data_IF_739716181618
#
_entry.id   IF_739716181618
#
_cell.length_a   1.000
_cell.length_b   1.000
_cell.length_c   1.000
_cell.angle_alpha   90.00
_cell.angle_beta   90.00
_cell.angle_gamma   90.00
#
_symmetry.space_group_name_H-M   'P 1'
#
loop_
_entity.id
_entity.type
_entity.pdbx_description
1 polymer ?
#
# COMPACT_ATOMS: atom_id res chain seq x y z
N UNK A 1 1.99 -18.17 63.49
CA UNK A 1 0.96 -19.23 63.65
C UNK A 1 0.02 -18.59 62.89
N UNK A 2 0.02 -18.58 61.35
CA UNK A 2 -0.53 -19.44 60.41
C UNK A 2 -2.03 -19.78 60.81
N UNK A 3 -2.76 -19.22 59.81
CA UNK A 3 -3.01 -20.00 58.00
C UNK A 3 -4.11 -18.72 57.46
N UNK A 4 -3.77 -18.53 56.38
CA UNK A 4 -4.67 -18.34 55.28
C UNK A 4 -4.67 -19.69 54.58
N UNK A 5 -6.04 -20.12 53.28
CA UNK A 5 -6.71 -18.70 52.54
C UNK A 5 -8.21 -19.25 52.37
N UNK A 6 -9.02 -18.83 51.79
CA UNK A 6 -9.02 -18.62 50.23
C UNK A 6 -10.61 -18.15 49.61
N UNK A 7 -10.83 -17.76 48.39
CA UNK A 7 -11.03 -16.27 47.73
C UNK A 7 -12.62 -16.18 47.53
N UNK A 8 -12.83 -14.93 47.02
CA UNK A 8 -14.56 -14.78 46.23
C UNK A 8 -14.30 -14.78 45.34
N UNK A 9 -14.74 -14.97 43.88
CA UNK A 9 -14.70 -14.99 42.14
C UNK A 9 -14.51 -13.54 41.88
N UNK A 10 -13.54 -13.35 41.18
CA UNK A 10 -13.97 -12.26 39.85
C UNK A 10 -15.11 -11.66 39.51
N UNK A 11 -14.79 -10.21 39.82
CA UNK A 11 -15.61 -9.21 39.34
C UNK A 11 -15.33 -9.29 37.34
N UNK A 12 -15.73 -9.67 36.68
CA UNK A 12 -16.13 -9.48 34.90
C UNK A 12 -14.89 -8.69 34.01
N UNK A 13 -14.08 -8.88 33.83
CA UNK A 13 -13.41 -8.36 32.77
C UNK A 13 -14.37 -7.43 32.16
N UNK A 14 -14.14 -6.08 32.33
CA UNK A 14 -13.89 -5.00 31.32
C UNK A 14 -13.79 -5.92 29.77
N UNK A 15 -14.81 -6.22 29.28
CA UNK A 15 -15.11 -6.21 27.60
C UNK A 15 -14.79 -4.78 27.05
N UNK A 16 -13.66 -4.74 26.48
CA UNK A 16 -13.18 -3.64 25.64
C UNK A 16 -13.79 -4.45 24.55
N UNK A 17 -15.34 -4.21 24.02
CA UNK A 17 -15.55 -4.25 23.13
C UNK A 17 -14.70 -2.34 21.70
N UNK A 18 -13.24 -3.57 22.17
CA UNK A 18 -12.88 -2.73 20.55
C UNK A 18 -13.22 -3.75 19.34
N UNK A 19 -14.76 -3.00 18.92
CA UNK A 19 -14.86 -3.40 17.48
C UNK A 19 -13.76 -2.53 16.80
N UNK A 20 -13.09 -3.54 16.86
CA UNK A 20 -11.70 -3.38 15.66
C UNK A 20 -12.34 -3.57 14.49
N UNK A 21 -12.79 -2.32 14.02
CA UNK A 21 -13.02 -2.61 12.59
C UNK A 21 -12.01 -2.85 12.16
N UNK A 22 -11.71 -4.53 11.30
CA UNK A 22 -10.63 -5.04 10.87
C UNK A 22 -10.93 -4.17 9.74
N UNK A 23 -9.83 -3.76 9.55
CA UNK A 23 -10.03 -2.60 7.70
C UNK A 23 -10.27 -3.44 7.18
N UNK A 24 -11.06 -3.43 5.90
CA UNK A 24 -11.27 -4.09 4.94
C UNK A 24 -9.96 -5.03 4.50
N UNK A 25 -9.73 -6.28 3.83
CA UNK A 25 -8.57 -6.65 3.90
C UNK A 25 -7.56 -5.56 2.96
N UNK A 26 -8.59 -5.57 2.03
CA UNK A 26 -7.14 -4.68 1.09
C UNK A 26 -6.41 -3.13 1.72
N UNK A 27 -7.37 -2.35 2.74
CA UNK A 27 -7.03 -1.61 3.78
C UNK A 27 -5.23 -1.58 4.48
N UNK A 28 -5.41 -3.09 5.46
CA UNK A 28 -5.21 -4.14 6.12
C UNK A 28 -3.62 -4.46 5.05
N UNK A 29 -4.18 -4.40 3.88
CA UNK A 29 -2.53 -5.52 2.71
C UNK A 29 -1.76 -3.76 2.54
N UNK A 30 -2.34 -3.03 2.21
CA UNK A 30 -1.44 -1.87 1.69
C UNK A 30 -0.84 -0.93 3.35
N UNK A 31 -1.48 -1.10 4.43
CA UNK A 31 -0.81 -0.78 5.99
C UNK A 31 0.46 -1.47 5.80
N UNK A 32 0.04 -3.01 5.45
CA UNK A 32 1.51 -3.85 6.02
C UNK A 32 2.33 -3.66 5.01
N UNK A 33 1.74 -3.36 3.60
CA UNK A 33 2.82 -2.86 2.68
C UNK A 33 3.67 -1.76 2.80
N UNK A 34 2.73 -0.80 3.81
CA UNK A 34 3.53 0.50 4.41
C UNK A 34 4.02 0.49 5.08
N UNK A 35 4.28 -0.39 6.01
CA UNK A 35 5.25 -0.63 6.72
C UNK A 35 6.65 -1.24 6.46
N UNK A 36 6.36 -1.53 5.45
CA UNK A 36 7.93 -2.18 4.83
C UNK A 36 8.59 -0.98 4.12
N UNK A 37 8.07 -0.26 4.29
CA UNK A 37 9.10 1.49 3.64
C UNK A 37 10.07 1.59 4.61
N UNK A 38 10.20 0.92 5.59
CA UNK A 38 11.11 1.09 6.61
C UNK A 38 12.51 0.10 6.43
N UNK A 39 12.04 -0.66 5.58
CA UNK A 39 13.18 -1.53 5.09
C UNK A 39 14.29 -0.84 3.99
N UNK A 40 15.37 -1.10 3.62
CA UNK A 40 16.36 -0.87 2.29
C UNK A 40 15.91 -1.36 1.25
N UNK A 41 15.01 -2.54 0.97
CA UNK A 41 14.58 -2.98 0.50
C UNK A 41 13.05 -3.51 0.13
N UNK A 42 12.26 -2.78 -1.23
CA UNK A 42 10.92 -3.49 -1.23
C UNK A 42 10.83 -5.13 -1.37
N UNK A 43 9.34 -5.70 -0.64
CA UNK A 43 9.24 -6.95 0.26
C UNK A 43 9.51 -8.55 -1.17
N UNK A 44 10.16 -8.80 -0.58
CA UNK A 44 10.64 -10.22 -1.34
C UNK A 44 9.34 -10.73 -2.23
N UNK A 45 9.43 -10.71 -3.51
CA UNK A 45 8.14 -11.23 -4.16
C UNK A 45 7.63 -10.24 -5.12
N UNK A 46 7.43 -9.11 -4.17
CA UNK A 46 6.66 -7.88 -4.88
C UNK A 46 6.84 -7.98 -6.37
N UNK A 47 5.52 -7.36 -6.94
CA UNK A 47 6.25 -7.37 -8.22
C UNK A 47 6.53 -6.20 -9.10
N UNK A 48 6.95 -5.45 -10.25
CA UNK A 48 7.70 -4.48 -10.05
C UNK A 48 6.65 -3.13 -10.40
N UNK A 49 5.62 -3.45 -10.37
CA UNK A 49 4.09 -2.60 -10.50
C UNK A 49 4.49 -1.99 -9.01
N UNK A 50 4.17 -3.13 -7.86
CA UNK A 50 4.53 -2.95 -6.41
C UNK A 50 6.10 -2.63 -6.04
N UNK A 51 7.28 -2.85 -6.57
CA UNK A 51 8.45 -2.07 -6.51
C UNK A 51 8.23 -0.89 -6.92
N UNK A 52 7.63 -0.25 -7.90
CA UNK A 52 7.36 1.27 -8.45
C UNK A 52 6.84 1.98 -7.39
N UNK A 53 5.71 1.63 -6.08
CA UNK A 53 5.02 2.16 -5.71
C UNK A 53 5.71 2.82 -4.05
N UNK A 54 6.62 1.25 -4.37
CA UNK A 54 7.66 1.42 -3.10
C UNK A 54 8.88 2.31 -2.83
N UNK A 55 8.92 2.75 -3.75
CA UNK A 55 10.39 3.44 -4.70
C UNK A 55 10.09 4.66 -4.50
N UNK A 56 8.63 4.79 -5.13
CA UNK A 56 8.22 6.27 -5.22
C UNK A 56 7.67 6.86 -3.54
N UNK A 57 7.37 5.98 -2.48
CA UNK A 57 6.90 6.55 -1.24
C UNK A 57 8.52 6.85 -0.32
N UNK A 58 9.64 5.91 -1.28
CA UNK A 58 10.96 6.41 -0.49
C UNK A 58 10.89 7.71 -1.01
N UNK A 59 11.20 8.36 -2.16
CA UNK A 59 11.31 8.99 -2.78
C UNK A 59 12.17 9.00 -3.98
N UNK A 60 12.50 7.84 -4.20
CA UNK A 60 13.76 7.05 -4.85
C UNK A 60 13.03 6.91 -6.12
N UNK A 61 13.11 8.60 -6.81
CA UNK A 61 12.48 8.36 -8.09
C UNK A 61 12.92 7.79 -9.45
N UNK A 62 14.31 7.44 -9.40
CA UNK A 62 15.11 6.48 -10.48
C UNK A 62 14.85 5.04 -10.25
N UNK A 63 14.58 4.71 -9.10
CA UNK A 63 14.61 3.12 -8.57
C UNK A 63 12.86 2.76 -9.56
N UNK A 64 12.23 3.78 -9.06
CA UNK A 64 10.42 3.62 -9.39
C UNK A 64 10.20 3.69 -10.82
N UNK A 65 11.11 4.27 -11.70
CA UNK A 65 10.60 4.57 -12.82
C UNK A 65 11.46 3.29 -13.64
N UNK A 66 12.41 2.98 -13.01
CA UNK A 66 13.34 1.42 -13.35
C UNK A 66 12.62 0.47 -13.73
N UNK A 67 11.67 0.50 -12.18
CA UNK A 67 10.59 -0.26 -11.68
C UNK A 67 9.82 -0.57 -13.32
N UNK A 68 9.31 0.58 -13.06
CA UNK A 68 7.58 0.53 -14.10
C UNK A 68 8.20 0.50 -15.30
N UNK A 69 9.91 0.76 -15.83
CA UNK A 69 9.72 0.35 -17.57
C UNK A 69 10.11 -0.77 -17.57
N UNK A 70 10.71 -1.63 -16.96
CA UNK A 70 10.69 -2.88 -16.85
C UNK A 70 9.53 -4.03 -17.33
N UNK A 71 8.13 -3.36 -16.66
CA UNK A 71 7.03 -3.96 -16.61
C UNK A 71 6.58 -3.43 -17.85
N UNK A 72 6.46 -4.38 -18.72
CA UNK A 72 5.38 -4.09 -19.94
C UNK A 72 3.93 -4.24 -20.13
N UNK A 73 3.61 -4.73 -18.92
CA UNK A 73 2.27 -4.85 -18.72
C UNK A 73 1.56 -3.88 -18.71
N UNK A 74 0.45 -4.55 -18.40
CA UNK A 74 -0.87 -2.99 -17.76
C UNK A 74 -0.60 -2.36 -16.35
N UNK A 75 0.21 -3.60 -15.03
CA UNK A 75 -0.16 -3.04 -14.12
C UNK A 75 0.99 -2.05 -14.35
N UNK A 76 2.41 -2.57 -14.99
CA UNK A 76 3.80 -1.97 -15.03
C UNK A 76 3.32 -0.17 -15.60
N UNK A 77 2.06 -0.17 -16.64
CA UNK A 77 1.67 1.24 -17.38
C UNK A 77 1.11 2.10 -16.42
N UNK A 78 -0.06 1.00 -15.63
CA UNK A 78 -0.79 2.19 -14.62
C UNK A 78 0.07 2.57 -13.73
N UNK A 79 1.31 2.26 -13.13
CA UNK A 79 2.14 3.14 -11.83
C UNK A 79 2.62 3.80 -12.68
N UNK A 80 3.79 3.48 -14.17
CA UNK A 80 4.27 4.69 -14.72
C UNK A 80 3.63 5.79 -14.93
N UNK A 81 1.87 5.82 -15.45
CA UNK A 81 1.21 7.18 -15.67
C UNK A 81 0.53 7.96 -14.02
N UNK A 82 0.86 7.06 -13.05
CA UNK A 82 1.25 7.35 -11.51
C UNK A 82 2.34 8.58 -11.60
N UNK A 83 3.30 7.76 -11.33
CA UNK A 83 4.65 8.57 -11.56
C UNK A 83 4.61 10.05 -12.35
N UNK A 84 4.77 10.22 -13.44
CA UNK A 84 4.66 11.16 -14.24
C UNK A 84 3.08 11.79 -14.08
N UNK A 85 2.04 11.76 -13.50
CA UNK A 85 0.84 12.50 -13.11
C UNK A 85 1.55 13.37 -11.31
N UNK A 86 2.60 12.52 -10.82
CA UNK A 86 3.17 13.09 -9.47
C UNK A 86 3.85 13.97 -9.87
N UNK A 87 4.77 13.70 -11.01
CA UNK A 87 5.78 14.70 -11.40
C UNK A 87 5.30 16.10 -12.16
N UNK A 88 3.95 16.05 -12.49
CA UNK A 88 3.45 16.89 -13.24
C UNK A 88 3.78 17.50 -15.07
N UNK A 89 4.21 16.30 -15.54
CA UNK A 89 4.00 15.71 -16.95
C UNK A 89 2.86 15.12 -17.23
N UNK A 90 1.61 15.86 -17.05
CA UNK A 90 0.18 15.39 -17.31
C UNK A 90 0.12 14.77 -18.71
N UNK A 91 1.35 14.95 -19.76
CA UNK A 91 0.83 14.52 -21.09
C UNK A 91 1.16 12.99 -21.29
N UNK A 92 2.46 12.89 -20.74
CA UNK A 92 3.08 11.45 -20.80
C UNK A 92 1.91 10.64 -19.59
N UNK A 93 1.69 10.67 -18.66
CA UNK A 93 0.83 10.12 -17.31
C UNK A 93 -0.34 9.95 -18.74
N UNK A 94 -1.09 10.83 -19.41
CA UNK A 94 -2.16 10.23 -19.87
C UNK A 94 -1.69 9.52 -21.54
N UNK A 95 -0.52 9.26 -22.13
CA UNK A 95 -0.45 8.30 -22.94
C UNK A 95 -0.19 6.96 -21.83
N UNK A 96 0.71 7.11 -20.56
CA UNK A 96 0.36 5.56 -20.30
C UNK A 96 -0.69 5.17 -19.32
N UNK A 97 -1.91 5.97 -18.94
CA UNK A 97 -2.97 5.86 -18.35
C UNK A 97 -3.70 5.15 -19.67
N UNK A 98 -3.74 5.57 -20.83
CA UNK A 98 -4.45 5.36 -21.90
C UNK A 98 -3.89 3.66 -22.14
N UNK A 99 -2.35 3.69 -22.32
CA UNK A 99 -1.74 2.04 -21.95
C UNK A 99 -2.19 1.24 -21.20
N UNK A 100 -2.23 1.77 -20.16
CA UNK A 100 -3.42 0.81 -18.94
C UNK A 100 -4.31 0.39 -19.41
N UNK A 101 -5.25 1.23 -20.30
CA UNK A 101 -6.69 0.97 -21.06
C UNK A 101 -7.20 1.33 -19.61
N UNK A 102 -6.99 2.86 -19.01
CA UNK A 102 -7.29 3.37 -17.85
C UNK A 102 -7.89 4.96 -18.15
N UNK A 103 -9.20 4.95 -17.75
CA UNK A 103 -8.58 6.94 -17.46
C UNK A 103 -8.04 7.82 -16.84
N UNK A 104 -7.39 8.62 -16.71
CA UNK A 104 -6.80 9.26 -15.92
C UNK A 104 -7.39 9.77 -14.75
N UNK A 105 -6.67 9.35 -13.50
CA UNK A 105 -7.27 9.76 -12.12
C UNK A 105 -6.97 11.54 -11.55
N UNK A 106 -8.15 12.24 -10.88
CA UNK A 106 -7.76 13.18 -10.26
C UNK A 106 -8.21 13.02 -9.09
N UNK A 107 -7.77 14.09 -8.02
CA UNK A 107 -7.53 14.14 -6.22
C UNK A 107 -6.07 13.95 -5.78
N UNK A 108 -6.23 13.23 -4.70
CA UNK A 108 -4.67 13.20 -3.93
C UNK A 108 -4.03 12.29 -4.83
N UNK A 109 -2.35 11.87 -4.48
CA UNK A 109 -1.63 11.20 -4.91
C UNK A 109 -1.51 10.10 -3.99
N UNK A 110 -1.93 10.18 -2.61
CA UNK A 110 -2.11 9.25 -1.96
C UNK A 110 -3.18 8.44 -1.61
N UNK A 111 -4.60 9.04 -2.64
CA UNK A 111 -5.63 7.62 -2.82
C UNK A 111 -5.07 7.17 -3.47
N UNK A 112 -4.76 7.85 -4.98
CA UNK A 112 -4.65 7.13 -6.03
C UNK A 112 -3.39 5.68 -5.86
N UNK A 113 -1.92 6.26 -4.95
CA UNK A 113 -0.94 5.28 -4.50
C UNK A 113 -1.87 4.27 -3.87
N UNK A 114 -2.93 4.54 -2.50
CA UNK A 114 -3.59 3.35 -1.75
C UNK A 114 -4.24 2.61 -3.04
N UNK A 115 -5.01 2.79 -3.53
CA UNK A 115 -5.90 2.45 -4.49
C UNK A 115 -5.08 1.21 -5.29
N UNK A 116 -3.90 1.58 -6.10
CA UNK A 116 -2.97 0.99 -6.36
C UNK A 116 -2.44 -0.22 -6.00
N UNK A 117 -1.96 0.15 -4.95
CA UNK A 117 -1.19 -1.13 -3.79
C UNK A 117 -2.54 -1.74 -3.29
N UNK A 118 -3.75 -1.14 -2.95
CA UNK A 118 -4.55 -2.15 -3.22
C UNK A 118 -4.83 -3.55 -4.35
N UNK A 119 -5.26 -2.60 -5.42
CA UNK A 119 -5.06 -3.83 -6.16
C UNK A 119 -4.06 -4.92 -6.58
N UNK A 120 -2.96 -4.31 -6.47
CA UNK A 120 -1.98 -4.72 -7.03
C UNK A 120 -1.19 -6.03 -5.72
N UNK A 121 -1.94 -5.86 -4.49
CA UNK A 121 -1.50 -6.77 -3.73
C UNK A 121 -2.75 -7.86 -3.27
N UNK A 122 -3.54 -7.63 -4.17
CA UNK A 122 -5.23 -8.52 -4.34
C UNK A 122 -5.04 -9.29 -5.77
N UNK A 123 -4.07 -9.08 -6.37
CA UNK A 123 -3.72 -9.95 -7.90
C UNK A 123 -2.99 -11.16 -8.02
#
# INVERSE_FOLDING_TARGET
MNETPSPRPLSQAGEEDKTRLLPPAGEERVEKFRATLVGSEPPAGASLALQTLWWEAKGDWQKAHACAQKDEGLTGSIVHAYLHRKEGDLSNARYWYNRAGRPPVEGPFEDEWAALAAELLSA
#
